data_IF_451424666443
#
_entry.id   IF_451424666443
#
_cell.length_a   1.000
_cell.length_b   1.000
_cell.length_c   1.000
_cell.angle_alpha   90.00
_cell.angle_beta   90.00
_cell.angle_gamma   90.00
#
_symmetry.space_group_name_H-M   'P 1'
#
loop_
_entity.id
_entity.type
_entity.pdbx_description
1 polymer ?
#
# COMPACT_ATOMS: atom_id res chain seq x y z
N UNK A 1 -15.90 15.97 -4.34
CA UNK A 1 -14.74 16.37 -4.24
C UNK A 1 -13.64 16.23 -3.36
N UNK A 2 -14.68 16.91 -2.21
CA UNK A 2 -13.63 17.31 -0.51
C UNK A 2 -13.50 15.29 -0.01
N UNK A 3 -14.01 14.55 -0.14
CA UNK A 3 -14.06 13.26 -0.03
C UNK A 3 -12.72 12.44 -0.77
N UNK A 4 -12.03 12.98 -1.84
CA UNK A 4 -10.58 12.31 -1.81
C UNK A 4 -9.43 14.25 -2.63
N UNK A 5 -8.58 14.14 -1.42
CA UNK A 5 -7.91 15.34 -1.33
C UNK A 5 -7.22 14.54 -2.33
N UNK A 6 -5.74 15.55 -2.61
CA UNK A 6 -4.75 15.25 -3.02
C UNK A 6 -3.65 15.75 -2.17
N UNK A 7 -2.30 15.29 -1.99
CA UNK A 7 -1.30 15.52 -1.42
C UNK A 7 -0.70 16.65 -2.02
N UNK A 8 0.04 17.43 -1.62
CA UNK A 8 1.08 18.65 -1.96
C UNK A 8 2.45 17.92 -1.96
N UNK A 9 2.79 17.24 -1.14
CA UNK A 9 3.78 16.61 -0.89
C UNK A 9 4.07 15.63 -1.95
N UNK A 10 5.27 15.01 -2.12
CA UNK A 10 6.25 14.18 -3.17
C UNK A 10 6.99 13.04 -2.76
N UNK A 11 7.46 11.87 -2.92
CA UNK A 11 8.55 11.32 -2.27
C UNK A 11 9.66 12.24 -2.98
N UNK A 12 10.90 12.47 -1.95
CA UNK A 12 11.71 13.27 -1.84
C UNK A 12 12.86 12.98 -3.32
N UNK A 13 12.96 11.71 -3.95
CA UNK A 13 13.40 11.84 -5.28
C UNK A 13 12.23 11.33 -6.34
N UNK A 14 11.24 12.02 -6.19
CA UNK A 14 9.90 11.97 -7.48
C UNK A 14 9.26 10.84 -7.07
N UNK A 15 8.14 10.53 -8.04
CA UNK A 15 7.25 9.43 -8.57
C UNK A 15 8.07 8.30 -8.88
N UNK A 16 8.35 7.18 -8.30
CA UNK A 16 8.82 5.78 -8.90
C UNK A 16 7.53 5.10 -9.66
N UNK A 17 6.23 4.92 -8.61
CA UNK A 17 5.12 4.13 -8.84
C UNK A 17 3.80 5.19 -9.29
N UNK A 18 2.97 4.68 -9.84
CA UNK A 18 1.42 5.86 -9.50
C UNK A 18 1.43 7.06 -8.81
N UNK A 19 1.33 7.99 -8.84
CA UNK A 19 0.94 9.22 -7.91
C UNK A 19 -0.47 9.10 -7.24
N UNK A 20 -1.13 7.82 -8.27
CA UNK A 20 -2.87 7.62 -7.62
C UNK A 20 -2.86 6.55 -6.99
N UNK A 21 -1.90 5.58 -6.95
CA UNK A 21 -1.63 4.55 -5.89
C UNK A 21 -1.40 5.09 -4.66
N UNK A 22 -0.16 5.84 -4.66
CA UNK A 22 0.18 6.55 -3.53
C UNK A 22 -0.35 7.43 -2.38
N UNK A 23 -1.44 8.20 -3.39
CA UNK A 23 -3.28 8.93 -2.82
C UNK A 23 -3.74 7.78 -2.21
N UNK A 24 -3.96 6.29 -2.70
CA UNK A 24 -4.78 5.30 -1.97
C UNK A 24 -4.20 5.19 -1.26
N UNK A 25 -2.98 4.73 -0.65
CA UNK A 25 -2.29 4.42 0.43
C UNK A 25 -2.23 5.36 1.53
N UNK A 26 -1.63 7.01 1.36
CA UNK A 26 -1.68 7.84 2.01
C UNK A 26 -3.25 7.95 2.77
N UNK A 27 -4.47 8.23 1.58
CA UNK A 27 -5.59 8.78 2.05
C UNK A 27 -5.94 7.53 3.39
N UNK A 28 -5.69 6.23 3.33
CA UNK A 28 -6.38 4.62 3.70
C UNK A 28 -5.51 4.93 5.44
N UNK A 29 -4.31 5.24 5.35
CA UNK A 29 -3.32 5.07 5.99
C UNK A 29 -3.48 6.67 7.27
N UNK A 30 -3.25 7.50 6.62
CA UNK A 30 -3.32 8.46 7.52
C UNK A 30 -4.44 9.73 7.19
N UNK A 31 -5.23 9.70 6.29
CA UNK A 31 -5.63 11.06 5.54
C UNK A 31 -5.04 12.02 5.70
N UNK A 32 -3.64 11.44 4.72
CA UNK A 32 -2.59 12.94 4.75
C UNK A 32 -2.30 13.82 5.77
N UNK A 33 -2.86 13.00 6.87
CA UNK A 33 -1.87 13.53 7.84
C UNK A 33 -0.37 13.17 8.70
N UNK A 34 0.63 14.04 8.56
CA UNK A 34 2.00 14.14 8.58
C UNK A 34 2.34 13.47 9.89
N UNK A 35 2.02 13.92 10.93
CA UNK A 35 1.76 13.64 11.99
C UNK A 35 0.87 12.59 13.13
N UNK A 36 0.32 11.78 11.53
CA UNK A 36 -0.16 10.29 12.31
C UNK A 36 0.55 9.27 12.79
N UNK A 37 0.33 9.03 13.87
CA UNK A 37 0.86 7.35 15.00
C UNK A 37 0.11 6.50 15.23
N UNK A 38 0.60 5.37 14.75
CA UNK A 38 -0.43 4.27 15.31
C UNK A 38 0.40 3.77 16.80
N UNK A 39 -0.61 2.94 17.37
CA UNK A 39 -0.33 2.31 18.39
C UNK A 39 0.75 1.34 17.98
N UNK A 40 0.82 1.04 17.09
CA UNK A 40 2.22 -0.32 16.96
C UNK A 40 3.47 0.66 16.08
N UNK A 41 3.54 2.38 16.90
CA UNK A 41 4.52 2.96 16.06
C UNK A 41 4.52 3.28 15.10
N UNK A 42 3.13 2.95 13.94
CA UNK A 42 3.67 3.34 12.51
C UNK A 42 3.65 4.92 12.54
N UNK A 43 4.25 5.44 11.30
CA UNK A 43 4.46 7.05 11.48
C UNK A 43 4.23 7.71 9.71
N UNK A 44 3.73 8.77 10.04
CA UNK A 44 3.48 9.94 9.02
C UNK A 44 2.56 9.10 7.70
N UNK A 45 2.15 9.69 7.01
CA UNK A 45 1.66 9.31 5.52
C UNK A 45 1.59 8.24 4.71
N UNK A 46 2.17 7.51 4.91
CA UNK A 46 2.61 6.03 4.70
C UNK A 46 2.23 4.98 5.72
N UNK A 47 2.06 5.65 6.94
CA UNK A 47 1.70 4.55 8.29
C UNK A 47 3.28 4.05 8.32
N UNK A 48 4.56 4.09 7.77
CA UNK A 48 5.67 3.45 8.02
C UNK A 48 5.96 3.04 9.30
N UNK A 49 6.12 1.59 9.57
CA UNK A 49 7.06 0.85 10.72
C UNK A 49 8.45 1.82 10.49
N UNK A 50 9.30 2.10 11.74
CA UNK A 50 10.60 2.20 11.99
C UNK A 50 11.32 0.82 11.29
N UNK A 51 10.51 -0.33 11.81
CA UNK A 51 11.12 -1.57 11.49
C UNK A 51 11.59 -1.83 9.63
N UNK A 52 10.42 -1.53 8.85
CA UNK A 52 10.28 -1.22 7.76
C UNK A 52 11.20 -0.15 6.70
N UNK A 53 11.00 0.80 7.51
CA UNK A 53 12.01 1.94 6.95
C UNK A 53 13.64 1.53 6.96
N UNK A 54 14.25 0.88 8.18
CA UNK A 54 15.33 0.08 8.39
C UNK A 54 15.65 -0.52 7.14
N UNK A 55 14.67 -1.93 7.52
CA UNK A 55 14.30 -2.90 6.25
C UNK A 55 14.76 -2.33 4.83
N UNK A 56 14.08 -1.47 4.84
CA UNK A 56 14.10 -1.05 2.87
C UNK A 56 15.09 -0.37 2.37
N UNK A 57 15.57 0.89 3.37
CA UNK A 57 16.43 2.08 2.77
C UNK A 57 17.73 1.21 3.01
N UNK A 58 18.28 -0.09 4.12
CA UNK A 58 19.21 -0.30 4.14
C UNK A 58 20.24 0.70 4.78
N UNK A 59 19.92 2.07 4.84
CA UNK A 59 20.10 3.11 5.41
C UNK A 59 20.69 3.46 6.83
N UNK A 60 21.83 3.51 7.12
CA UNK A 60 22.58 3.40 8.27
C UNK A 60 21.62 5.14 9.26
N UNK A 61 21.10 5.78 8.24
CA UNK A 61 20.55 7.06 8.63
C UNK A 61 19.02 6.68 9.18
N UNK A 62 18.19 5.74 9.26
CA UNK A 62 16.61 5.51 9.43
C UNK A 62 17.37 4.45 10.91
N UNK A 63 18.36 4.46 11.62
CA UNK A 63 18.35 3.58 12.82
C UNK A 63 16.75 3.82 13.70
N UNK A 64 16.63 2.91 14.17
CA UNK A 64 15.69 2.58 15.04
C UNK A 64 15.41 3.65 16.35
N UNK A 65 16.71 4.30 16.68
CA UNK A 65 16.63 5.39 17.29
C UNK A 65 15.88 6.62 16.90
N UNK A 66 15.98 7.16 15.33
CA UNK A 66 15.65 8.04 14.59
C UNK A 66 14.58 7.43 14.21
N UNK A 67 13.58 7.53 14.62
CA UNK A 67 12.00 7.21 13.85
C UNK A 67 11.31 9.08 13.54
N UNK A 68 12.19 9.88 14.04
CA UNK A 68 12.04 11.17 13.70
C UNK A 68 11.76 11.69 12.50
N UNK A 69 12.50 11.05 11.43
CA UNK A 69 13.17 11.02 10.18
C UNK A 69 11.94 10.77 9.24
N UNK A 70 11.24 9.45 10.05
CA UNK A 70 10.16 9.82 9.30
C UNK A 70 8.71 10.29 9.52
N UNK A 71 8.77 11.49 10.38
CA UNK A 71 8.13 12.57 10.46
C UNK A 71 8.24 13.37 9.55
N UNK A 72 9.00 13.64 8.29
CA UNK A 72 9.43 13.93 7.34
C UNK A 72 8.49 13.64 6.19
N UNK A 73 7.56 14.16 5.56
CA UNK A 73 6.66 13.72 4.80
C UNK A 73 7.64 13.57 3.15
N UNK A 74 8.11 14.01 3.20
CA UNK A 74 9.13 13.64 1.82
C UNK A 74 9.38 12.33 1.93
N UNK A 75 10.41 12.27 2.42
CA UNK A 75 10.85 10.49 3.38
C UNK A 75 10.14 9.59 3.53
N UNK A 76 8.98 10.02 4.27
CA UNK A 76 7.75 9.23 4.33
C UNK A 76 7.38 8.37 3.48
N UNK A 77 7.63 9.22 2.37
CA UNK A 77 6.66 8.72 0.81
C UNK A 77 7.94 8.23 0.13
N UNK A 78 9.05 8.69 0.13
CA UNK A 78 10.05 7.66 -0.19
C UNK A 78 10.12 6.22 0.39
N UNK A 79 10.40 6.03 1.38
CA UNK A 79 10.01 5.08 2.10
C UNK A 79 8.99 4.11 1.77
N UNK A 80 7.45 4.68 1.89
CA UNK A 80 6.63 4.17 1.92
C UNK A 80 6.48 3.55 0.33
N UNK A 81 6.92 4.63 -0.75
CA UNK A 81 7.29 4.21 -2.46
C UNK A 81 7.82 2.74 -2.17
N UNK A 82 9.16 2.87 -2.00
CA UNK A 82 10.14 1.93 -1.99
C UNK A 82 9.56 0.79 -1.41
N UNK A 83 9.06 0.70 -0.11
CA UNK A 83 8.03 -0.37 0.65
C UNK A 83 7.08 -1.34 -0.58
N UNK A 84 6.50 -0.31 -0.85
CA UNK A 84 4.96 -0.44 -2.57
C UNK A 84 5.99 -1.54 -3.62
N UNK A 85 6.98 -0.78 -3.85
CA UNK A 85 7.65 -1.18 -5.45
C UNK A 85 8.44 -2.57 -4.86
N UNK A 86 8.64 -2.69 -3.65
CA UNK A 86 9.63 -4.21 -3.02
C UNK A 86 8.44 -4.70 -2.65
N UNK A 87 7.53 -4.76 -2.25
CA UNK A 87 6.06 -5.92 -2.26
C UNK A 87 5.74 -6.69 -3.58
N UNK A 88 5.70 -5.40 -4.52
CA UNK A 88 5.22 -5.66 -5.84
C UNK A 88 5.80 -6.58 -6.78
N UNK A 89 7.46 -6.72 -6.57
CA UNK A 89 8.13 -7.23 -6.97
C UNK A 89 8.42 -8.96 -5.80
N UNK A 90 7.95 -8.74 -5.19
CA UNK A 90 7.65 -10.03 -4.63
C UNK A 90 6.85 -11.05 -5.34
N UNK A 91 7.64 -12.20 -5.58
CA UNK A 91 6.87 -13.95 -6.39
C UNK A 91 5.28 -13.96 -5.40
N UNK A 92 5.36 -14.33 -4.60
CA UNK A 92 4.06 -14.13 -4.15
C UNK A 92 2.97 -13.14 -4.33
N UNK A 93 3.27 -11.78 -4.33
CA UNK A 93 2.23 -10.81 -4.60
C UNK A 93 2.47 -10.37 -6.39
N UNK A 94 3.28 -10.80 -7.15
CA UNK A 94 3.38 -11.00 -8.42
C UNK A 94 2.17 -9.59 -9.56
N UNK A 95 2.61 -8.30 -8.56
CA UNK A 95 2.20 -7.52 -9.39
C UNK A 95 0.66 -7.14 -8.91
N UNK A 96 -0.24 -8.08 -8.36
CA UNK A 96 -1.51 -8.32 -8.23
C UNK A 96 -1.60 -7.24 -6.93
N UNK A 97 -3.00 -6.10 -7.26
CA UNK A 97 -2.96 -5.28 -6.36
C UNK A 97 -3.67 -5.61 -5.25
N UNK A 98 -4.54 -6.84 -5.17
CA UNK A 98 -5.33 -7.50 -4.10
C UNK A 98 -4.27 -8.24 -2.99
N UNK A 99 -3.21 -8.62 -3.58
CA UNK A 99 -1.81 -9.09 -2.60
C UNK A 99 -1.15 -8.16 -2.21
N UNK A 100 -0.79 -7.19 -2.97
CA UNK A 100 -0.16 -5.63 -2.37
C UNK A 100 -0.50 -5.23 -1.37
N UNK A 101 -1.81 -4.90 -1.32
CA UNK A 101 -2.63 -4.53 0.14
C UNK A 101 -2.66 -5.70 0.96
N UNK A 102 -2.92 -6.95 0.84
CA UNK A 102 -3.00 -7.93 2.17
C UNK A 102 -1.32 -7.70 2.50
N UNK A 103 -0.13 -7.45 1.62
CA UNK A 103 1.17 -7.82 1.94
C UNK A 103 0.95 -5.99 2.89
N UNK A 104 0.78 -5.34 2.77
CA UNK A 104 1.33 -3.87 3.06
C UNK A 104 0.16 -4.04 4.45
N UNK A 105 -0.80 -4.36 4.35
CA UNK A 105 -1.51 -4.11 6.09
C UNK A 105 -1.48 -5.32 6.82
N UNK A 106 -1.48 -6.63 6.36
CA UNK A 106 -0.90 -7.48 6.88
C UNK A 106 0.28 -8.57 7.11
N UNK A 107 1.36 -7.79 6.12
CA UNK A 107 2.57 -8.15 5.77
C UNK A 107 2.79 -9.50 5.23
N UNK A 108 4.12 -9.41 4.25
CA UNK A 108 4.56 -10.16 3.81
C UNK A 108 4.29 -12.03 3.77
N UNK A 109 4.81 -11.92 5.30
CA UNK A 109 4.50 -13.71 5.95
C UNK A 109 2.94 -14.05 5.83
N UNK A 110 2.01 -13.02 6.62
CA UNK A 110 1.08 -13.67 6.61
C UNK A 110 0.41 -13.76 5.19
N UNK A 111 0.26 -12.97 4.03
CA UNK A 111 0.08 -13.09 2.73
C UNK A 111 0.46 -14.54 2.37
N UNK A 112 1.79 -14.96 2.22
CA UNK A 112 1.83 -16.21 2.35
C UNK A 112 1.33 -17.53 2.79
N UNK A 113 1.46 -17.00 4.33
CA UNK A 113 0.13 -17.88 5.32
C UNK A 113 -1.04 -18.39 4.49
N UNK A 114 -1.66 -17.30 4.53
CA UNK A 114 -3.16 -16.98 3.97
C UNK A 114 -3.26 -17.98 2.88
N UNK A 115 -1.92 -17.56 1.91
CA UNK A 115 -1.85 -18.54 0.21
C UNK A 115 -1.88 -19.57 0.38
N UNK A 116 -1.19 -20.24 1.36
CA UNK A 116 -0.82 -21.64 1.74
C UNK A 116 -1.74 -22.55 2.20
N UNK A 117 -2.56 -21.79 3.29
CA UNK A 117 -3.79 -22.07 4.09
C UNK A 117 -5.45 -22.31 2.93
N UNK A 118 -5.22 -21.43 2.30
CA UNK A 118 -6.54 -21.07 1.41
C UNK A 118 -6.52 -22.40 0.06
N UNK A 119 -6.98 -22.77 -0.42
CA UNK A 119 -7.63 -23.20 -1.83
C UNK A 119 -8.18 -22.05 -2.58
N UNK A 120 -7.44 -21.23 -3.21
CA UNK A 120 -8.76 -20.00 -3.54
C UNK A 120 -8.49 -19.86 -5.49
N UNK A 121 -8.17 -21.28 -5.63
CA UNK A 121 -8.22 -21.75 -7.16
C UNK A 121 -7.85 -20.33 -8.29
N UNK A 122 -6.19 -19.76 -7.75
CA UNK A 122 -6.03 -18.58 -8.34
C UNK A 122 -6.97 -17.54 -8.64
N UNK A 123 -8.07 -17.74 -8.01
CA UNK A 123 -8.76 -16.48 -7.64
C UNK A 123 -8.57 -15.25 -6.56
N UNK A 124 -7.70 -14.13 -7.27
CA UNK A 124 -7.45 -13.33 -5.93
C UNK A 124 -8.83 -12.63 -4.97
N UNK A 125 -10.27 -12.39 -6.01
CA UNK A 125 -10.99 -12.43 -5.05
C UNK A 125 -11.38 -13.25 -3.86
N UNK A 126 -11.61 -14.40 -4.68
CA UNK A 126 -11.88 -15.58 -3.66
C UNK A 126 -10.89 -15.31 -2.44
N UNK A 127 -9.77 -15.60 -2.91
CA UNK A 127 -8.83 -15.01 -1.97
C UNK A 127 -8.98 -14.38 -0.20
N UNK A 128 -9.31 -13.20 -1.61
CA UNK A 128 -9.65 -11.83 -0.46
C UNK A 128 -10.87 -12.26 0.51
N UNK A 129 -11.65 -12.78 -0.09
CA UNK A 129 -12.62 -13.32 1.13
C UNK A 129 -12.72 -14.19 2.05
N UNK A 130 -11.04 -15.10 1.55
CA UNK A 130 -11.14 -16.40 2.85
C UNK A 130 -9.97 -15.56 4.11
N UNK A 131 -9.18 -14.18 3.63
CA UNK A 131 -8.63 -14.09 4.49
C UNK A 131 -9.34 -13.63 6.02
N UNK A 132 -8.63 -14.38 7.00
CA UNK A 132 -9.26 -14.28 8.24
C UNK A 132 -9.45 -12.98 8.96
N UNK A 133 -8.30 -12.28 8.82
CA UNK A 133 -8.67 -10.50 9.17
C UNK A 133 -9.41 -9.89 8.08
N UNK A 134 -10.30 -9.63 8.39
CA UNK A 134 -11.62 -8.21 8.38
C UNK A 134 -10.85 -6.96 7.99
N UNK A 135 -10.14 -6.77 8.45
CA UNK A 135 -9.42 -5.57 8.85
C UNK A 135 -8.64 -5.61 7.49
N UNK A 136 -7.74 -6.79 7.10
CA UNK A 136 -6.64 -6.71 5.94
C UNK A 136 -7.60 -6.78 4.81
N UNK A 137 -9.00 -7.39 5.30
CA UNK A 137 -10.58 -7.49 3.32
C UNK A 137 -10.81 -6.09 3.64
N UNK A 138 -10.92 -5.24 5.13
CA UNK A 138 -11.89 -4.28 4.61
C UNK A 138 -10.27 -2.89 3.82
N UNK A 139 -9.37 -3.25 4.12
CA UNK A 139 -8.15 -2.43 3.85
C UNK A 139 -7.64 -2.85 2.53
N UNK A 140 -7.74 -3.83 1.71
CA UNK A 140 -7.85 -4.45 0.46
C UNK A 140 -9.25 -3.42 -0.38
N UNK A 141 -10.37 -3.78 -0.20
CA UNK A 141 -11.41 -2.81 -0.84
C UNK A 141 -11.47 -1.50 -0.74
N UNK A 142 -10.47 -0.78 -0.16
CA UNK A 142 -10.63 0.94 0.30
C UNK A 142 -9.11 1.02 -0.44
N UNK A 143 -8.46 0.40 -0.36
CA UNK A 143 -7.23 0.72 -1.24
C UNK A 143 -7.86 0.82 -2.93
N UNK A 144 -7.77 -0.41 -3.10
CA UNK A 144 -8.53 -0.28 -4.92
C UNK A 144 -9.81 0.33 -5.07
N UNK A 145 -10.39 0.61 -4.10
CA UNK A 145 -11.14 2.14 -4.01
C UNK A 145 -11.05 3.00 -4.19
N UNK A 146 -10.51 3.28 -3.60
CA UNK A 146 -9.47 4.97 -3.79
C UNK A 146 -8.38 4.80 -4.66
N UNK A 147 -7.79 3.68 -5.44
CA UNK A 147 -6.90 4.24 -6.44
C UNK A 147 -7.66 4.17 -7.54
N UNK A 148 -8.82 3.22 -7.54
CA UNK A 148 -9.43 4.03 -9.12
C UNK A 148 -10.08 5.36 -8.96
N UNK A 149 -10.65 5.51 -7.90
CA UNK A 149 -11.45 6.95 -7.58
C UNK A 149 -10.01 7.97 -8.19
N UNK A 150 -8.84 8.20 -7.77
CA UNK A 150 -7.84 8.83 -8.26
C UNK A 150 -7.43 8.74 -9.87
N UNK A 151 -7.71 7.63 -10.25
CA UNK A 151 -7.39 7.48 -11.52
C UNK A 151 -8.33 8.21 -12.49
N UNK A 152 -9.85 7.94 -11.77
CA UNK A 152 -10.76 8.57 -12.50
C UNK A 152 -10.51 9.76 -12.54
N UNK A 153 -9.96 10.53 -11.35
CA UNK A 153 -10.03 12.00 -10.67
C UNK A 153 -9.11 12.61 -11.66
N UNK A 154 -8.28 12.13 -12.14
CA UNK A 154 -6.75 12.22 -13.27
C UNK A 154 -7.29 11.97 -14.90
N UNK A 155 -8.50 11.68 -15.40
CA UNK A 155 -8.67 11.38 -16.07
C UNK A 155 -7.74 9.98 -16.86
N UNK A 156 -6.99 8.89 -15.92
CA UNK A 156 -6.41 8.02 -16.24
C UNK A 156 -7.46 6.55 -16.23
N UNK A 157 -6.82 5.64 -16.85
CA UNK A 157 -7.55 4.77 -17.37
C UNK A 157 -7.51 3.56 -16.26
N UNK A 158 -8.47 3.22 -15.82
CA UNK A 158 -8.61 2.26 -14.62
C UNK A 158 -8.27 0.71 -15.10
N UNK A 159 -6.99 0.28 -15.79
CA UNK A 159 -6.73 -0.92 -16.26
C UNK A 159 -7.18 -1.90 -15.54
N UNK A 160 -6.99 -2.18 -13.96
CA UNK A 160 -6.84 -3.21 -12.81
C UNK A 160 -8.64 -3.24 -12.43
N UNK A 161 -9.57 -2.18 -12.93
CA UNK A 161 -10.65 -2.58 -12.65
C UNK A 161 -11.42 -3.24 -14.11
N UNK A 162 -10.99 -2.89 -15.13
CA UNK A 162 -11.35 -3.39 -15.98
C UNK A 162 -10.53 -4.82 -16.22
N UNK A 163 -9.66 -5.23 -15.65
CA UNK A 163 -9.66 -6.73 -15.87
C UNK A 163 -9.84 -7.47 -14.70
N UNK A 164 -10.34 -7.03 -13.57
CA UNK A 164 -11.31 -7.41 -12.64
C UNK A 164 -12.48 -7.94 -12.74
N UNK A 165 -13.18 -6.72 -13.60
CA UNK A 165 -14.37 -6.62 -14.36
C UNK A 165 -14.53 -7.94 -15.03
N UNK A 166 -13.64 -8.26 -15.91
CA UNK A 166 -13.34 -9.35 -16.71
C UNK A 166 -12.98 -10.59 -16.38
N UNK A 167 -12.91 -11.04 -14.67
CA UNK A 167 -12.79 -12.02 -14.44
C UNK A 167 -11.04 -12.05 -14.46
N UNK A 168 -10.37 -11.45 -14.56
CA UNK A 168 -8.83 -11.52 -14.49
C UNK A 168 -8.80 -10.70 -12.91
N UNK A 169 -7.14 -11.00 -12.91
CA UNK A 169 -6.43 -10.57 -11.62
C UNK A 169 -6.08 -9.48 -11.55
N UNK A 170 -6.41 -8.22 -10.44
CA UNK A 170 -5.95 -6.47 -10.98
C UNK A 170 -4.46 -6.57 -11.13
N UNK A 171 -3.82 -6.28 -12.03
CA UNK A 171 -2.81 -6.18 -12.17
C UNK A 171 -2.13 -4.58 -12.06
N UNK A 172 -0.65 -4.21 -11.22
CA UNK A 172 -0.25 -3.19 -11.61
C UNK A 172 0.68 -2.88 -12.56
#
# INVERSE_FOLDING_TARGET
YLYYPTSVWKPRDGFKLEKELLHAFMHQESMFNIKAKSKDGAIGLMQVLPSTAKFITKSKDVKRSNSNILKNPEINLEVGQEYLTYLLDLEQVSRNLIFLAAAYNGGPGNLQKWKNETNYMEDSLFFMESIPSRETRWFIEKILTKYWIYQNKNNKEMRSLKMLANGNDPLY
#
